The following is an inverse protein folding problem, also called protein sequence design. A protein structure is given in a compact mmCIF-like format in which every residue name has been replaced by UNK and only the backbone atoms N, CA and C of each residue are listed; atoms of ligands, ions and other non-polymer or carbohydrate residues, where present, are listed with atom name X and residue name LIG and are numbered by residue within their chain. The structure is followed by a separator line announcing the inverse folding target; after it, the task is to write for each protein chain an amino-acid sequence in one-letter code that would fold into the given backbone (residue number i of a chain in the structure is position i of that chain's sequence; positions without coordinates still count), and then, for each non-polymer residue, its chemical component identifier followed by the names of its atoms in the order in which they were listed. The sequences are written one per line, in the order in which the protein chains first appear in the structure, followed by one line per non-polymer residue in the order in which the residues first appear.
data_IF_902546836824
#
_entry.id   IF_902546836824
#
_cell.length_a   1.000
_cell.length_b   1.000
_cell.length_c   1.000
_cell.angle_alpha   90.00
_cell.angle_beta   90.00
_cell.angle_gamma   90.00
#
_symmetry.space_group_name_H-M   'P 1'
#
loop_
_entity.id
_entity.type
_entity.pdbx_description
1 polymer ?
#
# COMPACT_ATOMS: atom_id res chain seq x y z
N UNK A 1 41.18 34.17 -10.07
CA UNK A 1 41.74 32.79 -9.79
C UNK A 1 41.17 32.67 -8.19
N UNK A 2 39.80 32.34 -7.96
CA UNK A 2 39.28 31.87 -6.80
C UNK A 2 39.92 30.38 -6.36
N UNK A 3 40.33 30.68 -5.37
CA UNK A 3 40.99 29.43 -4.31
C UNK A 3 40.22 28.08 -4.35
N UNK A 4 40.82 27.08 -4.43
CA UNK A 4 39.87 25.74 -4.43
C UNK A 4 39.63 25.39 -3.07
N UNK A 5 38.64 25.57 -2.22
CA UNK A 5 38.31 24.89 -1.34
C UNK A 5 37.82 23.77 -0.99
N UNK A 6 38.82 22.51 -0.09
CA UNK A 6 38.01 21.59 0.11
C UNK A 6 37.45 21.67 1.44
N UNK A 7 36.38 20.94 1.20
CA UNK A 7 35.12 20.33 2.50
C UNK A 7 34.86 19.21 2.58
N UNK A 8 34.99 18.58 3.84
CA UNK A 8 34.34 17.16 4.24
C UNK A 8 33.46 17.30 4.61
N UNK A 9 32.29 16.77 3.84
CA UNK A 9 30.76 16.34 4.43
C UNK A 9 30.50 15.26 5.10
N UNK A 10 30.63 14.77 6.57
CA UNK A 10 30.07 13.66 7.05
C UNK A 10 28.56 13.42 6.59
N UNK A 11 28.10 12.23 7.07
CA UNK A 11 27.09 11.79 6.39
C UNK A 11 26.80 10.84 7.54
N UNK A 12 25.81 11.07 8.11
CA UNK A 12 25.39 11.12 9.25
C UNK A 12 24.22 10.16 9.70
N UNK A 13 23.97 8.98 10.38
CA UNK A 13 22.84 8.63 10.62
C UNK A 13 22.30 7.88 9.25
N UNK A 14 22.84 7.37 7.89
CA UNK A 14 22.30 7.04 6.95
C UNK A 14 23.38 6.20 6.48
N UNK A 15 22.90 5.08 6.08
CA UNK A 15 23.95 4.26 5.39
C UNK A 15 24.19 4.62 3.64
N UNK A 16 25.39 5.03 3.68
CA UNK A 16 25.93 5.78 2.39
C UNK A 16 25.41 4.99 1.50
N UNK A 17 25.08 3.32 1.52
CA UNK A 17 24.84 2.85 0.04
C UNK A 17 23.11 3.08 -0.19
N UNK A 18 22.59 3.49 0.88
CA UNK A 18 20.93 4.21 0.35
C UNK A 18 21.20 5.44 0.20
N UNK A 19 22.03 6.31 -0.09
CA UNK A 19 22.24 7.77 -0.34
C UNK A 19 22.61 7.53 -1.47
N UNK A 20 23.40 7.01 -1.95
CA UNK A 20 24.69 6.71 -3.55
C UNK A 20 23.38 5.90 -4.18
N UNK A 21 21.89 4.50 -4.22
CA UNK A 21 21.65 3.93 -4.86
C UNK A 21 22.68 3.13 -5.23
N UNK A 22 21.52 2.05 -5.81
CA UNK A 22 22.47 0.93 -6.68
C UNK A 22 22.86 0.94 -7.39
N UNK A 23 24.40 0.81 -6.95
CA UNK A 23 26.01 1.15 -8.41
C UNK A 23 26.13 2.82 -8.48
N UNK A 24 25.60 3.28 -7.47
CA UNK A 24 25.65 4.68 -7.43
C UNK A 24 25.23 5.42 -8.05
N UNK A 25 23.83 4.93 -8.91
CA UNK A 25 23.02 5.94 -9.76
C UNK A 25 22.93 7.01 -9.09
N UNK A 26 22.23 7.18 -7.55
CA UNK A 26 22.44 9.02 -6.96
C UNK A 26 23.25 9.60 -6.86
N UNK A 27 24.32 9.29 -6.50
CA UNK A 27 25.88 9.48 -6.36
C UNK A 27 26.14 10.35 -7.93
N UNK A 28 26.28 9.37 -8.46
CA UNK A 28 26.75 9.98 -10.17
C UNK A 28 25.31 11.28 -11.05
N UNK A 29 24.26 10.93 -10.47
CA UNK A 29 23.39 11.79 -10.68
C UNK A 29 23.52 13.48 -9.98
N UNK A 30 23.81 13.47 -8.67
CA UNK A 30 24.54 14.34 -7.62
C UNK A 30 25.60 15.18 -8.41
N UNK A 31 26.65 14.12 -9.23
CA UNK A 31 27.89 14.78 -9.68
C UNK A 31 27.30 15.04 -10.61
N UNK A 32 26.70 15.07 -11.54
CA UNK A 32 25.95 15.78 -12.79
C UNK A 32 25.37 16.81 -12.97
N UNK A 33 24.80 17.07 -11.54
CA UNK A 33 23.84 18.53 -10.94
C UNK A 33 24.94 19.12 -10.47
N UNK A 34 26.34 18.74 -10.36
CA UNK A 34 27.36 19.95 -9.73
C UNK A 34 28.39 19.64 -10.84
N UNK A 35 28.83 19.70 -12.27
CA UNK A 35 30.16 19.89 -12.82
C UNK A 35 30.80 20.36 -12.56
N UNK A 36 30.99 21.45 -11.81
CA UNK A 36 32.15 22.27 -11.47
C UNK A 36 32.45 21.91 -10.38
N UNK A 37 32.32 20.68 -9.63
CA UNK A 37 32.51 20.39 -8.00
C UNK A 37 33.17 19.06 -8.60
N UNK A 38 34.66 19.13 -7.82
CA UNK A 38 35.05 17.33 -7.55
C UNK A 38 34.58 16.67 -6.08
N UNK A 39 33.48 15.83 -6.41
CA UNK A 39 33.13 14.88 -5.38
C UNK A 39 33.57 13.81 -5.30
N UNK A 40 34.08 13.11 -3.96
CA UNK A 40 34.78 11.59 -4.09
C UNK A 40 34.47 11.49 -3.02
N UNK A 41 33.47 9.81 -2.98
CA UNK A 41 32.69 9.64 -1.98
C UNK A 41 33.98 8.88 -1.51
N UNK A 42 33.72 8.94 0.31
CA UNK A 42 34.77 7.90 0.93
C UNK A 42 33.88 7.03 2.18
N UNK A 43 33.22 5.80 2.13
CA UNK A 43 32.61 5.83 3.25
C UNK A 43 31.56 6.68 3.35
N UNK A 44 31.73 7.08 4.68
CA UNK A 44 30.23 7.97 5.06
C UNK A 44 31.10 9.37 5.06
N UNK A 45 31.37 9.71 4.06
CA UNK A 45 32.16 11.13 3.73
C UNK A 45 32.13 11.73 2.65
N UNK A 46 31.82 12.40 2.31
CA UNK A 46 31.92 12.88 0.89
C UNK A 46 33.18 14.34 0.57
N UNK A 47 34.24 14.05 -0.05
CA UNK A 47 35.24 15.04 -0.05
C UNK A 47 35.06 15.94 -1.16
N UNK A 48 34.58 17.41 -1.00
CA UNK A 48 34.38 18.00 -2.20
C UNK A 48 35.37 19.32 -1.97
N UNK A 49 35.55 19.45 -3.65
CA UNK A 49 36.20 20.39 -4.15
C UNK A 49 35.82 21.50 -5.25
N UNK A 50 35.92 22.51 -4.85
CA UNK A 50 35.29 23.64 -5.69
C UNK A 50 35.76 25.44 -4.62
N UNK A 51 34.60 26.35 -5.90
CA UNK A 51 34.86 27.49 -4.67
C UNK A 51 34.04 27.42 -3.65
N UNK A 52 34.13 27.80 -2.64
CA UNK A 52 33.75 28.19 -1.18
C UNK A 52 32.02 28.69 -1.33
N UNK A 53 31.37 28.74 -1.88
CA UNK A 53 30.19 29.38 -2.70
C UNK A 53 29.62 28.19 -2.74
N UNK A 54 30.42 27.45 -4.00
CA UNK A 54 29.34 26.32 -4.14
C UNK A 54 29.78 24.93 -3.15
N UNK A 55 30.94 24.90 -2.86
CA UNK A 55 31.47 23.76 -1.45
C UNK A 55 29.94 23.57 -0.35
N UNK A 56 30.01 25.28 -0.17
CA UNK A 56 29.00 25.31 0.98
C UNK A 56 27.39 25.43 0.85
N UNK A 57 27.16 25.64 -0.64
CA UNK A 57 25.61 25.32 -1.46
C UNK A 57 25.56 23.82 -1.32
N UNK A 58 26.47 23.09 -1.71
CA UNK A 58 26.30 21.90 -2.34
C UNK A 58 26.28 20.99 -0.68
N UNK A 59 26.84 21.87 0.48
CA UNK A 59 26.77 20.87 1.94
C UNK A 59 25.52 21.23 2.52
N UNK A 60 24.76 22.66 2.48
CA UNK A 60 23.20 22.85 2.69
C UNK A 60 22.06 21.58 2.14
N UNK A 61 22.59 21.33 0.18
CA UNK A 61 22.05 20.54 -0.15
C UNK A 61 21.97 18.97 -0.11
N UNK A 62 23.02 18.40 0.39
CA UNK A 62 23.40 17.42 1.22
C UNK A 62 22.68 16.83 2.43
N UNK A 63 22.86 18.21 3.40
CA UNK A 63 21.91 17.91 4.58
C UNK A 63 20.34 18.01 4.65
N UNK A 64 20.42 18.55 3.43
CA UNK A 64 18.48 18.89 3.43
C UNK A 64 18.35 17.12 2.88
N UNK A 65 19.19 16.51 2.30
CA UNK A 65 19.22 15.80 1.39
C UNK A 65 19.19 14.57 2.44
N UNK A 66 19.69 14.34 3.67
CA UNK A 66 19.52 13.46 4.23
C UNK A 66 19.01 13.99 5.53
N UNK A 67 18.73 14.82 5.69
CA UNK A 67 17.39 15.10 6.31
C UNK A 67 15.97 14.50 6.02
N UNK A 68 15.72 14.40 5.11
CA UNK A 68 14.61 13.77 3.86
C UNK A 68 14.95 12.32 3.61
N UNK A 69 15.97 11.64 4.10
CA UNK A 69 16.18 10.46 4.35
C UNK A 69 15.42 9.78 5.57
N UNK A 70 16.14 10.65 6.45
CA UNK A 70 15.97 10.32 8.25
C UNK A 70 14.45 10.18 8.15
N UNK A 71 13.87 11.65 7.58
CA UNK A 71 12.20 11.32 7.84
C UNK A 71 11.08 10.68 6.90
N UNK A 72 12.09 10.11 5.52
CA UNK A 72 10.87 9.43 4.75
C UNK A 72 11.65 8.18 4.31
N UNK A 73 12.36 7.48 4.89
CA UNK A 73 13.31 6.26 5.31
C UNK A 73 13.74 6.20 2.99
N UNK A 74 13.73 6.86 2.47
CA UNK A 74 14.44 6.51 1.13
C UNK A 74 15.12 7.56 0.21
N UNK A 75 15.44 7.64 -0.98
CA UNK A 75 15.46 8.56 -1.76
C UNK A 75 15.38 8.38 -3.29
N UNK A 76 14.92 9.16 -3.84
CA UNK A 76 14.28 8.87 -5.42
C UNK A 76 15.30 9.89 -6.53
N UNK A 77 15.45 9.74 -8.02
CA UNK A 77 16.22 10.55 -8.75
C UNK A 77 15.83 11.75 -8.95
N UNK A 78 14.29 11.72 -8.92
CA UNK A 78 13.60 13.09 -8.23
C UNK A 78 13.57 13.69 -7.34
N UNK A 79 13.57 13.25 -6.34
CA UNK A 79 13.96 13.72 -5.07
C UNK A 79 15.45 14.18 -5.37
N UNK A 80 16.46 14.01 -5.15
CA UNK A 80 17.50 14.10 -5.58
C UNK A 80 17.96 15.49 -6.62
N UNK A 81 16.94 15.47 -7.84
CA UNK A 81 16.59 16.60 -8.39
C UNK A 81 15.93 17.78 -7.97
N UNK A 82 15.14 17.94 -7.37
CA UNK A 82 14.45 18.88 -6.28
C UNK A 82 15.24 19.43 -4.81
N UNK A 83 16.07 18.04 -4.35
CA UNK A 83 17.26 19.09 -3.64
C UNK A 83 17.88 19.72 -4.09
N UNK A 84 18.82 19.76 -5.02
CA UNK A 84 19.93 20.32 -5.65
C UNK A 84 18.97 21.60 -7.08
N UNK A 85 17.55 21.59 -6.87
CA UNK A 85 17.53 22.75 -7.62
C UNK A 85 16.91 23.84 -6.72
N UNK A 86 17.04 23.56 -5.38
CA UNK A 86 17.23 24.76 -4.71
C UNK A 86 15.54 24.79 -3.45
N UNK A 87 14.59 23.43 -3.81
CA UNK A 87 13.76 23.33 -3.22
C UNK A 87 13.53 22.64 -1.87
N UNK A 88 14.49 22.18 -1.52
CA UNK A 88 14.49 21.45 -0.57
C UNK A 88 15.24 22.03 1.26
N UNK A 89 15.91 23.20 0.72
CA UNK A 89 16.44 23.93 2.07
C UNK A 89 15.31 24.27 2.67
N UNK A 90 14.39 23.73 3.75
CA UNK A 90 13.68 24.50 4.80
C UNK A 90 12.33 24.90 3.84
N UNK A 91 12.31 24.01 3.10
CA UNK A 91 10.11 23.84 2.31
C UNK A 91 10.12 22.40 3.09
N UNK A 92 9.29 21.71 3.30
CA UNK A 92 8.34 20.81 3.30
C UNK A 92 8.39 20.49 1.91
N UNK A 93 8.90 19.09 1.37
CA UNK A 93 8.90 18.83 0.04
C UNK A 93 7.37 19.12 -0.31
N UNK A 94 7.15 19.64 -1.64
CA UNK A 94 6.13 19.77 -2.19
C UNK A 94 5.31 18.20 -1.48
N UNK A 95 4.36 18.65 -0.91
CA UNK A 95 3.25 17.93 -0.71
C UNK A 95 2.90 17.20 -1.75
N UNK A 96 3.62 16.10 -1.87
CA UNK A 96 3.14 15.05 -3.19
C UNK A 96 2.23 14.47 -2.63
N UNK A 97 0.70 15.29 -2.88
CA UNK A 97 -0.80 15.30 -2.08
C UNK A 97 -1.07 13.65 -2.46
N UNK A 98 -0.19 12.98 -3.26
CA UNK A 98 -0.93 11.73 -3.42
C UNK A 98 -0.14 10.73 -2.97
N UNK A 99 1.37 11.26 -2.42
CA UNK A 99 1.85 9.65 -1.85
C UNK A 99 1.36 9.50 -0.33
N UNK A 100 1.08 7.98 -0.23
CA UNK A 100 0.63 7.14 0.71
C UNK A 100 1.83 6.82 1.51
N UNK A 101 2.96 5.99 1.00
CA UNK A 101 4.02 5.67 1.68
C UNK A 101 4.94 5.40 0.87
N UNK A 102 5.89 5.22 1.34
CA UNK A 102 7.26 4.93 0.46
C UNK A 102 7.79 4.00 0.40
N UNK A 103 7.93 2.75 -0.78
CA UNK A 103 8.42 1.21 -0.64
C UNK A 103 9.63 0.99 -0.71
N UNK A 104 9.44 -0.17 -1.21
CA UNK A 104 11.00 -1.07 -0.99
C UNK A 104 11.43 -0.19 -2.51
N UNK A 105 13.09 -0.16 -2.41
CA UNK A 105 13.71 0.09 -3.43
C UNK A 105 13.26 1.52 -3.94
N UNK A 106 12.86 2.74 -3.32
CA UNK A 106 12.68 3.85 -3.63
C UNK A 106 11.49 3.41 -4.38
N UNK A 107 11.06 2.68 -4.48
CA UNK A 107 9.02 3.00 -5.04
C UNK A 107 8.28 3.65 -3.81
N UNK A 108 7.87 4.76 -4.65
CA UNK A 108 6.89 5.30 -4.37
C UNK A 108 5.53 5.04 -4.55
N UNK A 109 4.90 4.66 -3.25
CA UNK A 109 3.30 4.22 -3.20
C UNK A 109 2.01 5.17 -3.82
N UNK A 110 1.28 5.80 -4.32
CA UNK A 110 1.04 6.88 -4.57
C UNK A 110 -0.85 6.29 -4.81
N UNK A 111 -1.56 7.57 -4.23
CA UNK A 111 -2.80 7.41 -4.63
C UNK A 111 -3.68 7.74 -5.93
N UNK A 112 -3.71 6.89 -6.97
CA UNK A 112 -2.89 7.09 -8.49
C UNK A 112 -4.86 7.05 -8.86
N UNK A 113 -6.08 7.16 -8.22
CA UNK A 113 -7.58 7.22 -8.39
C UNK A 113 -8.28 8.03 -7.22
N UNK A 114 -9.08 8.96 -7.81
CA UNK A 114 -9.65 9.35 -6.85
C UNK A 114 -10.72 8.72 -5.95
N UNK A 115 -10.75 8.00 -5.90
CA UNK A 115 -11.26 7.36 -5.22
C UNK A 115 -10.06 6.57 -3.83
N UNK A 116 -8.75 6.54 -4.42
CA UNK A 116 -7.90 5.92 -3.31
C UNK A 116 -6.95 7.07 -2.84
N UNK A 117 -7.63 8.08 -3.71
CA UNK A 117 -7.64 9.56 -2.36
C UNK A 117 -8.41 9.62 -1.76
N UNK A 118 -9.68 9.64 -1.92
CA UNK A 118 -10.96 9.82 -0.84
C UNK A 118 -10.26 8.90 0.01
N UNK A 119 -10.24 7.70 -0.05
CA UNK A 119 -10.22 6.73 1.09
C UNK A 119 -8.81 7.33 1.95
N UNK A 120 -7.71 7.88 1.38
CA UNK A 120 -6.50 7.74 2.02
C UNK A 120 -7.18 9.65 2.83
N UNK A 121 -7.94 10.20 2.16
CA UNK A 121 -8.36 11.53 3.20
C UNK A 121 -9.34 11.06 4.36
N UNK A 122 -10.22 10.46 3.95
CA UNK A 122 -11.14 9.68 5.19
C UNK A 122 -10.25 8.93 6.05
N UNK A 123 -9.16 8.73 5.55
CA UNK A 123 -8.66 7.88 6.75
C UNK A 123 -8.22 8.87 7.91
N UNK A 124 -7.66 10.28 7.89
CA UNK A 124 -7.38 11.09 8.66
C UNK A 124 -8.56 11.00 9.43
N UNK A 125 -9.69 10.85 9.28
CA UNK A 125 -11.02 11.67 10.30
C UNK A 125 -11.85 10.23 10.77
N UNK A 126 -11.21 9.18 10.16
CA UNK A 126 -11.93 7.73 10.70
C UNK A 126 -11.72 6.80 11.31
N UNK A 127 -12.01 6.14 12.17
CA UNK A 127 -11.25 5.20 13.00
C UNK A 127 -11.73 3.34 12.06
N UNK A 128 -13.18 3.69 11.72
CA UNK A 128 -13.26 2.63 10.50
C UNK A 128 -13.50 2.99 8.93
N UNK A 129 -13.03 2.57 7.99
CA UNK A 129 -13.21 2.52 7.23
C UNK A 129 -13.79 1.44 5.95
N UNK A 130 -14.88 1.84 5.28
CA UNK A 130 -14.96 0.79 4.32
C UNK A 130 -14.74 0.90 2.45
N UNK A 131 -13.92 0.10 1.91
CA UNK A 131 -13.38 0.64 0.65
C UNK A 131 -13.93 -0.73 0.00
N UNK A 132 -14.85 -0.32 -0.99
CA UNK A 132 -16.17 -1.37 -1.55
C UNK A 132 -16.35 -1.04 -3.02
N UNK A 133 -15.76 -1.97 -4.31
CA UNK A 133 -15.50 -2.02 -5.60
C UNK A 133 -15.38 -2.51 -6.03
N UNK A 134 -14.75 -2.49 -7.50
CA UNK A 134 -14.40 -4.06 -8.75
C UNK A 134 -13.14 -4.24 -8.15
N UNK A 135 -12.88 -5.49 -8.37
CA UNK A 135 -11.71 -6.02 -8.60
C UNK A 135 -10.41 -5.17 -9.87
N UNK A 136 -9.12 -5.16 -8.96
CA UNK A 136 -8.50 -4.07 -9.11
C UNK A 136 -8.21 -2.83 -9.33
N UNK A 137 -9.29 -1.96 -8.46
CA UNK A 137 -9.63 -0.69 -8.28
C UNK A 137 -8.12 -0.47 -7.27
N UNK A 138 -7.56 -1.69 -6.51
CA UNK A 138 -6.46 -0.91 -5.68
C UNK A 138 -6.78 -0.05 -4.11
N UNK A 139 -7.82 -1.19 -4.03
CA UNK A 139 -8.51 -1.23 -2.58
C UNK A 139 -7.70 -1.64 -1.77
N UNK A 140 -7.27 -2.96 -1.49
CA UNK A 140 -6.15 -3.96 -0.71
C UNK A 140 -4.90 -3.18 -0.70
N UNK A 141 -4.40 -2.90 -2.00
CA UNK A 141 -3.23 -2.42 -2.27
C UNK A 141 -3.02 -0.94 -1.13
N UNK A 142 -4.14 -0.14 -1.56
CA UNK A 142 -4.33 1.28 -1.10
C UNK A 142 -4.20 0.94 0.64
N UNK A 143 -5.45 0.18 0.99
CA UNK A 143 -5.35 -0.23 2.47
C UNK A 143 -3.92 -0.78 3.38
N UNK A 144 -3.52 -1.80 2.67
CA UNK A 144 -1.86 -2.08 3.33
C UNK A 144 -1.06 -0.55 2.69
N UNK A 145 -1.05 -0.05 2.28
CA UNK A 145 -0.05 1.37 2.28
C UNK A 145 -0.27 2.08 3.33
N UNK A 146 -1.58 2.65 3.28
CA UNK A 146 -1.95 3.37 4.66
C UNK A 146 -1.87 2.16 6.09
N UNK A 147 -1.52 1.25 5.92
CA UNK A 147 -1.58 0.31 6.91
C UNK A 147 0.33 0.66 7.67
N UNK A 148 0.99 0.53 6.38
CA UNK A 148 2.55 0.59 6.31
C UNK A 148 3.02 1.79 6.57
N UNK A 149 2.08 2.74 6.69
CA UNK A 149 2.41 4.42 6.69
C UNK A 149 2.53 4.59 8.09
N UNK A 150 0.90 4.38 8.76
CA UNK A 150 0.69 4.03 10.09
C UNK A 150 1.58 3.60 11.17
N UNK A 151 2.23 2.57 10.79
CA UNK A 151 3.71 1.56 11.41
C UNK A 151 4.49 2.47 10.82
N UNK A 152 5.23 3.05 10.41
CA UNK A 152 6.13 4.07 10.03
C UNK A 152 5.90 5.27 10.84
N UNK A 153 5.09 5.56 11.03
CA UNK A 153 5.14 7.00 11.61
C UNK A 153 4.85 6.73 13.32
N UNK A 154 4.47 5.66 13.53
CA UNK A 154 4.31 4.78 14.79
C UNK A 154 2.79 5.73 15.56
N UNK A 155 1.73 5.29 14.52
CA UNK A 155 0.64 5.73 14.99
C UNK A 155 -0.13 4.12 15.34
N UNK A 156 0.53 3.27 14.80
CA UNK A 156 0.12 1.81 15.66
C UNK A 156 1.28 0.89 15.55
N UNK A 157 1.33 -0.27 16.33
CA UNK A 157 2.51 -1.19 16.76
C UNK A 157 2.49 -2.36 16.00
N UNK A 158 1.01 -2.74 15.00
CA UNK A 158 1.17 -3.29 14.69
C UNK A 158 0.28 -3.82 13.17
N UNK A 159 0.05 -4.46 12.57
CA UNK A 159 -0.56 -4.95 11.33
C UNK A 159 -1.33 -5.92 11.52
N UNK A 160 -2.44 -6.30 10.95
CA UNK A 160 -3.49 -7.54 11.20
C UNK A 160 -3.98 -7.48 9.79
N UNK A 161 -3.62 -8.37 9.34
CA UNK A 161 -4.22 -8.67 7.84
C UNK A 161 -4.54 -9.58 7.65
N UNK A 162 -6.21 -9.79 7.62
CA UNK A 162 -7.23 -11.15 7.37
C UNK A 162 -8.09 -11.11 6.68
N UNK A 163 -8.38 -12.43 6.13
CA UNK A 163 -9.08 -12.90 5.29
C UNK A 163 -10.01 -13.93 5.60
N UNK A 164 -11.49 -14.17 5.12
CA UNK A 164 -11.83 -15.13 4.88
C UNK A 164 -11.78 -16.49 4.49
N UNK A 165 -11.76 -17.55 5.16
CA UNK A 165 -11.31 -18.81 4.81
C UNK A 165 -12.37 -19.16 3.84
N UNK A 166 -13.19 -19.16 2.49
CA UNK A 166 -13.54 -19.07 1.89
C UNK A 166 -13.17 -20.48 0.86
N UNK A 167 -13.73 -21.40 0.64
CA UNK A 167 -13.65 -22.51 -0.17
C UNK A 167 -14.47 -22.01 -1.24
N UNK A 168 -13.27 -21.66 -2.72
CA UNK A 168 -14.14 -21.06 -3.85
C UNK A 168 -14.23 -22.48 -4.13
N UNK A 169 -14.77 -23.08 -4.27
CA UNK A 169 -15.47 -24.47 -4.93
C UNK A 169 -14.08 -25.42 -4.59
N UNK A 170 -12.70 -25.77 -3.91
CA UNK A 170 -12.51 -26.37 -3.61
C UNK A 170 -12.48 -26.42 -2.58
N UNK A 171 -12.72 -28.17 -1.34
CA UNK A 171 -12.54 -28.15 -0.02
C UNK A 171 -11.38 -28.10 0.28
N UNK A 172 -10.90 -27.15 1.13
CA UNK A 172 -9.64 -26.96 2.17
C UNK A 172 -9.58 -28.23 2.53
N UNK A 173 -10.22 -29.20 2.75
CA UNK A 173 -9.96 -30.85 3.34
C UNK A 173 -9.06 -31.60 2.66
N UNK A 174 -9.33 -31.13 1.13
CA UNK A 174 -8.58 -32.43 -0.25
C UNK A 174 -7.18 -31.33 -0.08
N UNK A 175 -6.56 -30.60 0.28
CA UNK A 175 -5.40 -29.74 -0.14
C UNK A 175 -4.23 -30.49 1.38
N UNK A 176 -3.26 -31.70 0.80
CA UNK A 176 -2.50 -31.60 0.96
C UNK A 176 -1.61 -30.28 2.53
N UNK A 177 -1.11 -30.66 3.48
CA UNK A 177 -0.36 -29.90 4.33
C UNK A 177 -1.36 -29.71 5.81
N UNK A 178 -0.56 -28.71 6.58
CA UNK A 178 -1.28 -28.09 7.88
C UNK A 178 -2.16 -27.38 7.37
N UNK A 179 -3.04 -26.72 7.98
CA UNK A 179 -3.58 -25.41 7.67
C UNK A 179 -3.57 -24.23 7.42
N UNK A 180 -2.00 -24.04 8.18
CA UNK A 180 -1.51 -22.86 7.35
C UNK A 180 -0.99 -23.33 5.99
N UNK A 181 -0.28 -23.99 5.65
CA UNK A 181 -0.01 -24.34 4.48
C UNK A 181 -1.02 -24.55 3.16
N UNK A 182 -2.27 -24.46 3.73
CA UNK A 182 -3.44 -24.56 2.56
C UNK A 182 -3.87 -23.25 2.72
N UNK A 183 -3.75 -22.38 3.61
CA UNK A 183 -4.10 -20.92 3.44
C UNK A 183 -3.06 -20.06 2.95
N UNK A 184 -1.93 -20.29 2.98
CA UNK A 184 -1.13 -19.56 2.07
C UNK A 184 -0.70 -18.90 1.17
N UNK A 185 -1.54 -19.59 0.33
CA UNK A 185 -1.73 -19.40 -1.06
C UNK A 185 -3.12 -18.30 -1.17
N UNK A 186 -3.73 -18.16 -0.45
CA UNK A 186 -4.65 -17.33 -0.89
C UNK A 186 -4.47 -16.15 0.43
N UNK A 187 -3.14 -16.03 0.94
CA UNK A 187 -2.32 -14.75 1.88
C UNK A 187 -1.38 -14.38 0.59
N UNK A 188 -0.96 -15.12 -0.29
CA UNK A 188 -0.07 -14.51 -0.97
C UNK A 188 -0.25 -13.02 -1.59
N UNK A 189 -1.39 -12.81 -1.90
CA UNK A 189 -1.50 -11.10 -2.82
C UNK A 189 -1.33 -10.34 -1.42
N UNK A 190 -1.61 -10.59 -0.23
CA UNK A 190 -0.95 -9.75 1.00
C UNK A 190 0.42 -9.75 1.15
N UNK A 191 0.51 -10.57 0.98
CA UNK A 191 2.67 -10.66 1.20
C UNK A 191 3.43 -10.03 0.29
N UNK A 192 2.81 -9.81 -1.23
CA UNK A 192 3.16 -9.50 -1.97
C UNK A 192 3.25 -7.82 -2.31
N UNK A 193 1.89 -7.26 -1.65
CA UNK A 193 1.63 -6.10 -1.40
C UNK A 193 2.52 -5.23 -0.52
N UNK A 194 2.86 -6.02 1.02
CA UNK A 194 4.16 -5.89 2.04
C UNK A 194 5.16 -5.80 1.38
N UNK A 195 5.61 -6.98 0.57
CA UNK A 195 6.86 -6.95 -0.13
C UNK A 195 7.48 -5.79 -0.92
N UNK A 196 6.02 -5.01 -1.44
CA UNK A 196 6.15 -3.92 -2.77
C UNK A 196 6.33 -2.46 -1.98
N UNK A 197 6.31 -2.89 -0.32
CA UNK A 197 6.42 -1.61 0.67
C UNK A 197 7.21 -1.94 1.89
N UNK A 198 7.97 -2.46 2.61
CA UNK A 198 8.80 -2.91 3.91
C UNK A 198 9.64 -4.20 2.43
N UNK A 199 11.36 -3.59 3.28
CA UNK A 199 12.53 -4.63 2.67
C UNK A 199 12.11 -5.85 3.48
N UNK A 200 12.17 -6.72 2.27
CA UNK A 200 12.26 -8.01 2.83
C UNK A 200 12.59 -8.74 3.92
N UNK A 201 14.34 -8.39 4.19
CA UNK A 201 14.57 -8.74 5.30
C UNK A 201 14.09 -8.05 6.74
N UNK A 202 13.45 -7.00 6.37
CA UNK A 202 12.60 -6.31 7.59
C UNK A 202 11.25 -6.88 7.62
N UNK A 203 10.39 -7.52 6.46
CA UNK A 203 9.31 -7.92 6.87
C UNK A 203 9.29 -9.16 7.22
N UNK A 204 10.53 -10.10 6.78
CA UNK A 204 10.58 -11.21 7.28
C UNK A 204 10.86 -11.39 9.73
N UNK A 205 11.43 -10.35 9.41
CA UNK A 205 11.59 -9.70 10.91
C UNK A 205 10.37 -9.56 12.17
N UNK A 206 9.33 -8.73 11.21
CA UNK A 206 8.17 -8.07 11.17
C UNK A 206 7.74 -9.38 11.82
N UNK A 207 7.49 -10.22 10.62
CA UNK A 207 6.42 -11.33 10.77
C UNK A 207 6.87 -12.20 11.87
N UNK A 208 8.30 -12.68 12.14
CA UNK A 208 8.87 -13.63 13.24
C UNK A 208 7.88 -12.79 14.80
N UNK A 209 8.64 -11.42 14.63
CA UNK A 209 8.13 -10.56 16.26
C UNK A 209 6.35 -10.32 16.13
N UNK A 210 5.70 -10.78 15.02
CA UNK A 210 4.31 -10.44 15.38
C UNK A 210 3.85 -9.17 15.05
N UNK A 211 4.95 -8.12 14.67
CA UNK A 211 4.93 -6.59 14.31
C UNK A 211 3.65 -6.75 13.10
N UNK A 212 3.56 -7.82 12.32
CA UNK A 212 2.90 -7.83 10.93
C UNK A 212 2.33 -9.36 11.27
N UNK A 213 0.89 -9.52 10.92
CA UNK A 213 0.11 -10.69 11.32
C UNK A 213 -0.66 -10.91 10.05
N UNK A 214 -0.56 -12.03 9.37
CA UNK A 214 -1.55 -12.35 8.35
C UNK A 214 -2.08 -13.95 8.54
N UNK A 215 -3.58 -13.89 9.10
CA UNK A 215 -4.00 -14.49 9.37
C UNK A 215 -5.95 -14.72 8.90
N UNK A 216 -6.02 -16.07 8.84
CA UNK A 216 -7.54 -16.66 8.38
C UNK A 216 -8.82 -15.26 9.59
N UNK A 217 -9.65 -14.56 9.21
CA UNK A 217 -10.48 -14.11 9.90
C UNK A 217 -11.21 -14.58 11.29
N UNK A 218 -11.17 -16.12 11.50
CA UNK A 218 -11.68 -16.50 12.62
C UNK A 218 -10.48 -16.76 13.99
N UNK A 219 -9.06 -16.36 13.79
CA UNK A 219 -8.35 -15.93 14.59
C UNK A 219 -8.20 -14.72 15.37
N UNK A 220 -9.33 -13.81 14.28
CA UNK A 220 -9.11 -12.53 15.33
C UNK A 220 -10.13 -12.75 16.53
N UNK A 221 -11.12 -13.79 16.64
CA UNK A 221 -12.02 -14.32 17.26
C UNK A 221 -11.76 -14.24 19.31
N UNK A 222 -12.69 -13.59 19.61
CA UNK A 222 -11.86 -13.04 20.97
C UNK A 222 -10.58 -12.58 21.52
N UNK A 223 -10.53 -12.02 20.57
CA UNK A 223 -8.97 -10.94 20.99
C UNK A 223 -9.60 -9.40 20.97
N UNK A 224 -8.80 -8.57 21.40
CA UNK A 224 -9.13 -7.57 21.80
C UNK A 224 -8.15 -6.86 20.46
N UNK A 225 -8.05 -5.92 19.73
CA UNK A 225 -6.93 -5.32 19.01
C UNK A 225 -6.02 -4.06 19.12
N UNK A 226 -5.48 -3.88 20.26
CA UNK A 226 -5.18 -2.67 20.76
C UNK A 226 -3.95 -1.92 19.68
N UNK A 227 -3.43 -0.67 19.38
CA UNK A 227 -2.69 -0.35 18.62
C UNK A 227 -2.39 -1.03 17.59
N UNK A 228 -3.54 -0.87 17.33
CA UNK A 228 -3.04 -2.25 15.59
C UNK A 228 -3.69 -1.41 14.45
N UNK A 229 -3.51 -1.46 12.94
CA UNK A 229 -3.84 -1.43 12.15
C UNK A 229 -4.44 -3.00 11.50
N UNK A 230 -6.02 -2.64 11.47
CA UNK A 230 -6.32 -4.25 10.83
C UNK A 230 -7.04 -4.18 9.88
N UNK A 231 -6.87 -4.94 8.83
CA UNK A 231 -7.80 -5.04 7.44
C UNK A 231 -8.52 -6.49 7.47
N UNK A 232 -9.66 -6.30 7.21
CA UNK A 232 -10.03 -7.54 6.58
C UNK A 232 -10.67 -7.54 5.29
N UNK A 233 -9.68 -8.31 4.25
CA UNK A 233 -9.98 -8.18 3.03
C UNK A 233 -10.91 -9.31 2.44
N UNK A 234 -11.42 -9.36 1.39
CA UNK A 234 -12.35 -9.88 0.79
C UNK A 234 -13.71 -9.96 1.60
N UNK A 235 -13.95 -8.97 2.20
CA UNK A 235 -14.97 -9.03 3.55
C UNK A 235 -17.07 -9.46 2.60
N UNK A 236 -16.70 -9.30 1.33
CA UNK A 236 -18.14 -10.15 0.70
C UNK A 236 -18.02 -11.61 0.78
N UNK A 237 -17.13 -12.06 1.05
CA UNK A 237 -17.35 -13.80 1.41
C UNK A 237 -17.54 -13.74 2.73
N UNK A 238 -17.85 -12.71 3.92
CA UNK A 238 -18.10 -12.98 5.24
C UNK A 238 -19.84 -12.68 5.18
N UNK A 239 -20.24 -13.16 6.47
CA UNK A 239 -21.82 -13.09 6.75
C UNK A 239 -21.32 -11.94 8.09
N UNK A 240 -22.78 -11.25 7.92
CA UNK A 240 -23.10 -9.83 9.00
C UNK A 240 -22.58 -10.66 10.44
N UNK A 241 -22.80 -11.69 10.94
CA UNK A 241 -22.11 -12.03 12.14
C UNK A 241 -20.21 -12.04 12.38
N UNK A 242 -20.31 -12.20 11.22
CA UNK A 242 -18.88 -12.27 11.05
C UNK A 242 -18.34 -11.27 10.95
N UNK A 243 -18.87 -10.28 10.32
CA UNK A 243 -18.30 -8.82 9.81
C UNK A 243 -18.41 -7.90 11.10
N UNK A 244 -19.90 -8.18 11.96
CA UNK A 244 -19.93 -8.10 13.77
C UNK A 244 -19.18 -8.53 14.15
N UNK A 245 -18.17 -9.66 14.59
CA UNK A 245 -17.34 -10.25 15.18
C UNK A 245 -16.12 -9.66 14.86
N UNK A 246 -15.58 -9.46 13.65
CA UNK A 246 -14.34 -9.04 13.59
C UNK A 246 -14.46 -7.21 14.23
N UNK A 247 -15.80 -6.19 13.19
CA UNK A 247 -15.77 -4.91 14.20
C UNK A 247 -15.34 -4.81 15.59
N UNK A 248 -16.09 -5.83 16.34
CA UNK A 248 -16.25 -6.00 17.66
C UNK A 248 -14.78 -6.32 18.37
N UNK A 249 -13.79 -6.49 17.49
CA UNK A 249 -12.41 -6.45 18.11
C UNK A 249 -11.72 -5.13 18.02
N UNK A 250 -12.01 -4.23 17.80
CA UNK A 250 -11.18 -2.93 17.83
C UNK A 250 -10.86 -2.30 18.84
N UNK A 251 -10.03 -1.93 19.25
CA UNK A 251 -9.77 -1.88 20.75
C UNK A 251 -8.83 -0.44 20.58
N UNK A 252 -7.99 -0.19 21.93
CA UNK A 252 -7.68 1.58 21.79
C UNK A 252 -6.37 1.53 20.76
N UNK A 253 -7.09 2.46 20.21
CA UNK A 253 -6.01 3.01 19.16
C UNK A 253 -5.75 2.17 18.11
N UNK A 254 -6.78 1.57 17.93
CA UNK A 254 -6.94 0.95 16.50
C UNK A 254 -7.51 1.43 15.10
N UNK A 255 -7.01 1.22 14.25
CA UNK A 255 -7.64 1.71 12.87
C UNK A 255 -7.89 0.34 12.00
N UNK A 256 -9.25 0.24 11.36
CA UNK A 256 -9.80 -0.63 10.87
C UNK A 256 -10.26 -0.65 9.06
N UNK A 257 -10.29 -1.21 8.40
CA UNK A 257 -10.10 -1.15 6.82
C UNK A 257 -10.88 -2.40 6.14
N UNK A 258 -12.28 -2.19 5.92
CA UNK A 258 -13.06 -3.79 5.68
C UNK A 258 -12.86 -3.21 3.80
N UNK A 259 -12.05 -3.96 3.34
CA UNK A 259 -12.30 -4.07 2.02
C UNK A 259 -13.00 -5.29 0.76
N UNK A 260 -13.57 -5.29 0.16
CA UNK A 260 -14.65 -6.29 -0.83
C UNK A 260 -14.88 -5.56 -2.03
N UNK A 261 -15.44 -6.68 -2.76
CA UNK A 261 -16.08 -6.71 -4.07
C UNK A 261 -17.31 -7.32 -3.73
N UNK A 262 -18.83 -6.48 -3.78
CA UNK A 262 -19.75 -6.90 -3.68
C UNK A 262 -20.14 -7.73 -5.05
N UNK A 263 -19.93 -7.96 -5.88
CA UNK A 263 -20.27 -8.59 -7.36
C UNK A 263 -18.80 -10.10 -7.33
N UNK A 264 -18.09 -10.07 -6.31
CA UNK A 264 -17.49 -11.31 -6.35
C UNK A 264 -17.32 -12.00 -4.99
N UNK A 265 -19.34 -12.73 -4.21
CA UNK A 265 -19.34 -13.33 -3.60
C UNK A 265 -19.39 -14.99 -4.09
N UNK A 266 -18.21 -15.64 -3.20
CA UNK A 266 -18.45 -16.92 -3.28
C UNK A 266 -18.71 -17.89 -2.09
N UNK A 267 -19.57 -17.28 -1.49
CA UNK A 267 -20.55 -17.66 -0.35
C UNK A 267 -21.76 -18.67 -1.28
N UNK A 268 -21.99 -19.89 -0.68
CA UNK A 268 -22.92 -21.06 -0.86
C UNK A 268 -24.14 -19.87 -1.52
N UNK A 269 -24.60 -19.15 -0.67
CA UNK A 269 -25.86 -18.02 -0.96
C UNK A 269 -25.04 -16.50 -1.03
N UNK A 270 -25.31 -15.70 -2.20
CA UNK A 270 -25.10 -14.77 -2.39
C UNK A 270 -25.44 -13.89 -1.20
N UNK A 271 -26.74 -13.88 -0.86
CA UNK A 271 -27.69 -13.56 0.00
C UNK A 271 -26.95 -13.34 1.10
N UNK A 272 -26.11 -14.28 1.66
CA UNK A 272 -25.48 -14.46 3.24
C UNK A 272 -24.61 -13.11 2.94
N UNK A 273 -23.88 -12.94 2.33
CA UNK A 273 -22.91 -11.71 2.39
C UNK A 273 -23.31 -10.60 3.55
N UNK A 274 -22.49 -10.39 4.45
CA UNK A 274 -23.00 -9.29 4.93
C UNK A 274 -22.27 -7.88 5.12
N UNK A 275 -21.71 -7.36 4.18
CA UNK A 275 -20.86 -6.28 3.47
C UNK A 275 -21.83 -5.51 2.94
N UNK A 276 -22.54 -5.75 2.42
CA UNK A 276 -23.67 -4.45 2.10
C UNK A 276 -24.46 -4.57 3.18
N UNK A 277 -24.82 -5.10 4.06
CA UNK A 277 -25.95 -4.92 4.84
C UNK A 277 -25.12 -4.59 6.08
N UNK A 278 -23.73 -4.53 6.31
CA UNK A 278 -22.76 -3.92 7.37
C UNK A 278 -23.01 -2.46 7.19
N UNK A 279 -22.64 -2.26 6.04
CA UNK A 279 -22.59 -0.60 5.18
C UNK A 279 -24.13 0.16 5.38
N UNK A 280 -24.51 -0.41 5.04
CA UNK A 280 -26.25 0.10 5.54
C UNK A 280 -26.77 0.59 6.64
N UNK A 281 -26.51 -0.95 7.61
CA UNK A 281 -26.57 -0.71 9.25
C UNK A 281 -25.08 0.55 9.35
N UNK A 282 -24.20 0.71 9.40
CA UNK A 282 -23.14 1.77 10.02
C UNK A 282 -23.26 3.11 9.17
N UNK A 283 -24.11 3.66 7.88
CA UNK A 283 -24.01 4.37 7.03
C UNK A 283 -24.46 5.82 8.56
N UNK A 284 -23.73 6.51 7.81
CA UNK A 284 -23.82 8.07 9.29
C UNK A 284 -23.70 7.71 11.01
N UNK A 285 -22.99 6.54 11.15
CA UNK A 285 -22.03 6.03 12.37
C UNK A 285 -20.96 7.33 12.53
N UNK A 286 -20.93 8.50 13.35
CA UNK A 286 -19.77 8.75 13.68
C UNK A 286 -18.08 8.82 13.62
N UNK A 287 -16.98 8.12 12.93
CA UNK A 287 -15.55 7.94 12.80
C UNK A 287 -15.60 6.31 11.88
N UNK A 288 -17.09 6.37 10.91
CA UNK A 288 -16.83 5.28 10.25
C UNK A 288 -16.86 6.01 8.37
N UNK A 289 -15.86 5.65 7.51
CA UNK A 289 -15.88 6.15 6.17
C UNK A 289 -16.38 5.14 5.14
N UNK A 290 -16.98 5.32 4.19
CA UNK A 290 -17.39 4.74 3.33
C UNK A 290 -16.64 5.16 1.87
N UNK A 291 -16.45 4.40 0.60
CA UNK A 291 -15.31 4.87 -0.10
C UNK A 291 -16.12 3.66 -1.06
N UNK A 292 -16.39 3.86 -2.13
CA UNK A 292 -17.27 3.42 -2.98
C UNK A 292 -16.22 3.20 -4.23
N UNK A 293 -15.77 2.30 -4.83
CA UNK A 293 -14.58 2.38 -5.93
C UNK A 293 -15.49 2.03 -7.13
N UNK A 294 -15.18 2.16 -8.28
CA UNK A 294 -16.04 2.16 -9.40
C UNK A 294 -15.55 1.95 -10.74
N UNK A 295 -15.26 1.22 -11.83
CA UNK A 295 -14.64 1.07 -13.16
C UNK A 295 -13.76 1.80 -13.07
N UNK A 296 -13.74 3.18 -13.02
CA UNK A 296 -12.72 4.25 -13.57
C UNK A 296 -11.35 4.05 -12.60
N UNK A 297 -11.48 3.39 -11.51
CA UNK A 297 -10.25 3.15 -10.48
C UNK A 297 -9.39 1.61 -10.69
N UNK A 298 -9.98 1.35 -11.80
CA UNK A 298 -9.33 -0.37 -12.39
C UNK A 298 -8.09 0.46 -13.03
N UNK A 299 -6.98 -0.09 -12.25
CA UNK A 299 -5.57 0.03 -12.98
C UNK A 299 -5.47 -1.15 -13.25
N UNK A 300 -5.53 -2.15 -14.66
CA UNK A 300 -5.68 -2.89 -15.15
C UNK A 300 -4.44 -2.92 -16.63
N UNK A 301 -3.91 -3.53 -17.27
CA UNK A 301 -3.73 -3.92 -18.53
C UNK A 301 -4.58 -3.69 -19.56
N UNK A 302 -4.28 -2.81 -20.70
CA UNK A 302 -5.14 -2.44 -21.37
C UNK A 302 -5.63 -3.62 -22.29
N UNK A 303 -5.31 -4.99 -22.49
CA UNK A 303 -5.98 -6.17 -22.82
C UNK A 303 -6.37 -7.20 -21.77
N UNK A 304 -6.10 -6.46 -20.54
CA UNK A 304 -7.35 -7.38 -19.14
C UNK A 304 -8.72 -6.47 -19.34
N UNK A 305 -8.86 -5.16 -20.04
CA UNK A 305 -10.03 -3.90 -20.38
C UNK A 305 -10.87 -5.00 -21.29
N UNK A 306 -10.24 -5.49 -22.32
CA UNK A 306 -10.66 -6.09 -23.82
C UNK A 306 -11.12 -7.43 -23.50
N UNK A 307 -10.63 -8.00 -22.75
CA UNK A 307 -10.66 -9.93 -21.87
C UNK A 307 -12.22 -9.47 -21.36
N UNK A 308 -12.10 -9.07 -20.55
CA UNK A 308 -13.78 -8.39 -20.02
C UNK A 308 -14.78 -8.17 -20.53
N UNK A 309 -14.40 -7.10 -21.21
CA UNK A 309 -15.44 -6.59 -21.93
C UNK A 309 -16.16 -7.77 -22.97
N UNK A 310 -14.90 -8.79 -23.38
CA UNK A 310 -15.40 -9.43 -24.70
C UNK A 310 -16.54 -10.64 -23.84
N UNK A 311 -16.04 -11.13 -22.36
CA UNK A 311 -16.57 -12.09 -21.85
C UNK A 311 -17.97 -11.71 -21.31
N UNK A 312 -17.84 -10.38 -20.78
CA UNK A 312 -19.47 -9.75 -20.40
C UNK A 312 -20.18 -9.29 -22.04
N UNK A 313 -19.80 -9.28 -22.99
CA UNK A 313 -20.84 -9.56 -24.17
C UNK A 313 -21.09 -10.55 -24.13
N UNK A 314 -19.82 -11.72 -24.45
CA UNK A 314 -20.49 -13.17 -24.62
C UNK A 314 -21.79 -13.01 -23.87
N UNK A 315 -21.41 -13.40 -22.62
CA UNK A 315 -22.72 -13.68 -21.06
C UNK A 315 -23.65 -13.22 -21.85
N UNK A 316 -23.67 -11.53 -22.35
CA UNK A 316 -24.66 -10.84 -22.20
C UNK A 316 -26.14 -11.66 -24.05
N UNK A 317 -25.02 -12.10 -24.40
CA UNK A 317 -26.09 -12.27 -25.83
C UNK A 317 -26.17 -13.80 -25.65
N UNK A 318 -25.98 -14.91 -24.38
CA UNK A 318 -25.83 -15.89 -24.20
C UNK A 318 -27.25 -15.99 -23.74
N UNK A 319 -27.91 -14.66 -22.91
CA UNK A 319 -29.08 -14.35 -22.03
C UNK A 319 -30.51 -13.95 -22.85
N UNK A 320 -29.65 -13.78 -24.48
CA UNK A 320 -31.16 -13.18 -25.08
C UNK A 320 -31.20 -14.60 -26.12
N UNK A 321 -31.06 -15.76 -25.95
CA UNK A 321 -31.73 -16.85 -26.66
C UNK A 321 -33.42 -17.32 -26.19
N UNK A 322 -34.26 -16.48 -27.08
CA UNK A 322 -35.64 -17.28 -26.62
C UNK A 322 -35.93 -18.22 -26.41
N UNK A 323 -36.43 -18.56 -25.31
CA UNK A 323 -37.55 -19.89 -25.70
C UNK A 323 -38.81 -19.86 -26.62
N UNK A 324 -38.02 -20.23 -27.93
CA UNK A 324 -39.25 -20.63 -29.04
C UNK A 324 -38.90 -22.48 -29.22
N UNK A 325 -40.21 -22.84 -28.76
CA UNK A 325 -40.68 -24.06 -29.70
C UNK A 325 -41.25 -24.74 -28.89
N UNK A 326 -42.45 -24.74 -27.81
CA UNK A 326 -43.62 -25.64 -28.44
C UNK A 326 -44.85 -25.18 -29.33
N UNK A 327 -44.30 -25.65 -30.50
CA UNK A 327 -45.70 -25.59 -31.07
C UNK A 327 -46.07 -27.11 -31.98
N UNK A 328 -47.37 -26.85 -31.38
CA UNK A 328 -48.51 -28.24 -31.44
C UNK A 328 -48.17 -28.78 -32.50
N UNK A 329 -48.10 -30.19 -32.65
CA UNK A 329 -48.84 -30.75 -33.86
C UNK A 329 -49.83 -32.40 -33.70
N UNK A 330 -50.70 -31.91 -33.49
CA UNK A 330 -52.10 -32.29 -33.67
C UNK A 330 -51.67 -34.15 -33.13
#
# INVERSE_FOLDING_TARGET
MTEAVGKEIAIEGVDPRELYGPRNVYLDQIKALHPQLRIVARGSSLKVLGSEAETQRFGRHMEGLVAYYLKYGHISSEVIGQAFAGGIAGQEAPADKDVIVYGNNGNIIRARTVNQQKLVKLYDKNDLLFAVGPAGSGKTYTAIALAVRALKEKEVRRIILTRPAVEAGEKLGFLPGDMKEKLDPYLQPLYDALNDMIPPAKLAKYLEEGTVQIAPLAYTRGRTLDNAFVILDEAQNTTLSQIKMFLTRMGRNARFIVTGDVTQIDLPKKSDSGLTRSMEILRGVGGIGIVEFDKRDIVRHQLVKYIVDAFDKYAGDTRKEPEQSNLKTE
#
